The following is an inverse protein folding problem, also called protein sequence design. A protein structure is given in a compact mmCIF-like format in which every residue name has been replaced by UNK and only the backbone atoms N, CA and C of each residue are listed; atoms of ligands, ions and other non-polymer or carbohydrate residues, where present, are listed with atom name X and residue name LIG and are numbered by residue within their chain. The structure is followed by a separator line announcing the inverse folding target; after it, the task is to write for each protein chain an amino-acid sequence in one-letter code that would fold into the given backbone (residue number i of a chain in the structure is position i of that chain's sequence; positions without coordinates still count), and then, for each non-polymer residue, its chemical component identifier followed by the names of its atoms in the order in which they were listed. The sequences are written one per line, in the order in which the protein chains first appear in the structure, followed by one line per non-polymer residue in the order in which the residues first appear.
data_IF_199347865105
#
_entry.id   IF_199347865105
#
_cell.length_a   1.000
_cell.length_b   1.000
_cell.length_c   1.000
_cell.angle_alpha   90.00
_cell.angle_beta   90.00
_cell.angle_gamma   90.00
#
_symmetry.space_group_name_H-M   'P 1'
#
loop_
_entity.id
_entity.type
_entity.pdbx_description
1 polymer ?
#
# COMPACT_ATOMS: atom_id res chain seq x y z
N UNK A 1 8.42 8.70 42.51
CA UNK A 1 8.09 9.76 41.91
C UNK A 1 8.45 10.16 40.63
N UNK A 2 7.83 10.38 39.84
CA UNK A 2 8.23 10.48 38.06
C UNK A 2 8.75 11.79 38.48
N UNK A 3 10.07 11.24 37.82
CA UNK A 3 11.51 12.79 37.65
C UNK A 3 11.27 13.47 36.66
N UNK A 4 10.81 14.40 36.28
CA UNK A 4 10.86 15.35 35.32
C UNK A 4 11.89 15.90 35.06
N UNK A 5 12.97 15.39 35.07
CA UNK A 5 14.44 15.89 34.78
C UNK A 5 14.54 16.59 33.73
N UNK A 6 14.45 15.84 31.89
CA UNK A 6 14.06 16.24 30.63
C UNK A 6 13.63 17.41 30.51
N UNK A 7 12.74 18.21 31.08
CA UNK A 7 11.52 19.13 30.45
C UNK A 7 12.21 20.44 31.81
N UNK A 8 12.68 20.08 32.76
CA UNK A 8 12.78 21.33 33.91
C UNK A 8 14.76 21.42 33.73
N UNK A 9 15.49 20.95 32.57
CA UNK A 9 16.79 21.26 32.39
C UNK A 9 17.35 22.71 32.39
N UNK A 10 15.97 23.53 31.71
CA UNK A 10 16.47 25.18 32.33
C UNK A 10 16.39 25.45 33.41
N UNK A 11 15.45 25.17 33.97
CA UNK A 11 15.58 25.70 35.84
C UNK A 11 16.56 24.80 36.56
N UNK A 12 17.02 23.56 36.47
CA UNK A 12 17.97 23.36 36.95
C UNK A 12 18.88 23.82 36.37
N UNK A 13 19.55 23.90 35.27
CA UNK A 13 20.86 25.03 34.68
C UNK A 13 20.84 26.58 35.63
N UNK A 14 19.76 27.28 35.53
CA UNK A 14 19.29 28.14 36.06
C UNK A 14 19.57 28.23 37.61
N UNK A 15 19.82 27.30 37.97
CA UNK A 15 19.46 26.87 39.67
C UNK A 15 21.13 26.94 40.16
N UNK A 16 21.57 25.66 39.10
CA UNK A 16 23.26 25.76 39.11
C UNK A 16 23.63 27.18 38.54
N UNK A 17 23.72 27.36 37.78
CA UNK A 17 23.91 29.22 37.42
C UNK A 17 24.13 30.19 39.00
N UNK A 18 22.85 30.34 39.26
CA UNK A 18 22.80 31.06 40.23
C UNK A 18 23.26 30.70 41.86
N UNK A 19 23.58 28.83 41.97
CA UNK A 19 24.57 29.12 43.18
C UNK A 19 26.09 28.82 42.83
N UNK A 20 26.31 29.44 41.85
CA UNK A 20 27.72 29.37 41.25
C UNK A 20 28.47 28.65 41.27
N UNK A 21 28.19 26.96 40.71
CA UNK A 21 27.99 25.64 40.52
C UNK A 21 28.57 25.98 39.12
N UNK A 22 28.75 26.44 38.19
CA UNK A 22 28.75 26.62 36.42
C UNK A 22 29.16 28.08 36.73
N UNK A 23 30.28 28.27 36.10
CA UNK A 23 31.12 29.70 35.96
C UNK A 23 30.36 30.59 34.50
N UNK A 24 30.10 29.45 33.46
CA UNK A 24 29.52 29.93 32.43
C UNK A 24 28.22 29.32 32.10
N UNK A 25 27.25 30.33 31.63
CA UNK A 25 26.37 29.31 30.76
C UNK A 25 26.69 28.53 29.41
N UNK A 26 25.87 27.01 29.88
CA UNK A 26 26.22 26.27 28.48
C UNK A 26 25.80 26.75 27.12
N UNK A 27 26.64 26.77 25.62
CA UNK A 27 25.91 27.75 24.74
C UNK A 27 24.03 27.41 24.41
N UNK A 28 23.59 26.05 24.81
CA UNK A 28 22.08 26.26 24.62
C UNK A 28 21.18 26.30 25.47
N UNK A 29 21.95 26.98 26.68
CA UNK A 29 20.87 27.27 27.40
C UNK A 29 20.04 28.84 27.20
N UNK A 30 20.60 29.92 26.20
CA UNK A 30 20.02 31.12 25.91
C UNK A 30 18.56 30.29 25.18
N UNK A 31 19.11 29.68 23.44
CA UNK A 31 18.04 28.62 22.81
C UNK A 31 16.57 28.19 24.05
N UNK A 32 17.42 27.74 24.96
CA UNK A 32 16.29 26.81 25.90
C UNK A 32 15.30 28.20 26.69
N UNK A 33 15.84 28.89 27.27
CA UNK A 33 15.14 29.97 27.63
C UNK A 33 14.20 30.75 26.47
N UNK A 34 14.13 30.81 25.48
CA UNK A 34 13.84 31.46 24.27
C UNK A 34 12.87 30.46 24.00
N UNK A 35 13.06 29.33 23.58
CA UNK A 35 12.39 28.16 22.90
C UNK A 35 12.03 26.79 24.39
N UNK A 36 10.98 27.16 25.59
CA UNK A 36 11.14 26.41 26.45
C UNK A 36 10.04 25.06 25.82
N UNK A 37 10.55 23.85 26.60
CA UNK A 37 9.68 22.47 26.12
C UNK A 37 8.56 23.06 26.63
N UNK A 38 7.44 22.61 25.21
CA UNK A 38 5.97 21.83 25.95
C UNK A 38 5.71 21.04 26.75
N UNK A 39 5.14 21.41 27.93
CA UNK A 39 4.69 20.79 29.28
C UNK A 39 4.05 19.51 28.73
N UNK A 40 4.45 17.96 29.32
CA UNK A 40 3.92 17.16 28.82
C UNK A 40 2.11 17.36 28.90
N UNK A 41 1.57 17.17 28.12
CA UNK A 41 0.19 16.90 28.51
C UNK A 41 -0.91 16.35 28.72
N UNK A 42 -1.70 16.69 29.54
CA UNK A 42 -2.49 15.76 30.71
C UNK A 42 -2.85 14.78 29.85
N UNK A 43 -3.09 13.57 30.16
CA UNK A 43 -3.67 12.38 29.47
C UNK A 43 -5.45 13.27 29.21
N UNK A 44 -5.52 13.91 27.52
CA UNK A 44 -6.78 14.13 27.72
C UNK A 44 -7.73 13.58 26.52
N UNK A 45 -9.14 13.80 25.80
CA UNK A 45 -9.25 13.39 24.94
C UNK A 45 -9.13 13.97 23.94
N UNK A 46 -8.56 14.17 22.83
CA UNK A 46 -8.86 14.38 21.19
C UNK A 46 -10.12 14.72 21.36
N UNK A 47 -10.52 15.67 21.08
CA UNK A 47 -12.25 16.24 20.30
C UNK A 47 -11.65 15.67 18.58
N UNK A 48 -12.27 14.77 18.43
CA UNK A 48 -12.24 14.21 17.43
C UNK A 48 -13.89 14.23 16.50
N UNK A 49 -13.48 14.48 14.48
CA UNK A 49 -14.39 14.50 13.87
C UNK A 49 -15.26 13.66 13.85
N UNK A 50 -17.03 13.86 13.83
CA UNK A 50 -17.83 12.09 13.94
C UNK A 50 -17.50 11.33 12.40
N UNK A 51 -16.62 12.45 11.33
CA UNK A 51 -16.59 11.29 10.62
C UNK A 51 -16.11 10.32 10.46
N UNK A 52 -14.93 9.52 11.18
CA UNK A 52 -14.14 8.70 10.95
C UNK A 52 -15.01 7.59 12.84
N UNK A 53 -15.33 7.98 13.39
CA UNK A 53 -16.54 6.90 14.32
C UNK A 53 -17.09 5.74 13.65
N UNK A 54 -16.81 4.93 14.76
CA UNK A 54 -17.70 3.91 14.36
C UNK A 54 -19.15 3.92 14.71
N UNK A 55 -20.14 3.66 14.07
CA UNK A 55 -21.38 3.66 13.32
C UNK A 55 -22.27 4.29 14.94
N UNK A 56 -21.88 2.62 15.76
CA UNK A 56 -22.41 3.40 17.22
C UNK A 56 -21.93 4.19 18.02
N UNK A 57 -21.15 4.99 17.65
CA UNK A 57 -20.48 6.31 18.50
C UNK A 57 -21.17 7.59 17.68
N UNK A 58 -21.48 7.20 16.08
CA UNK A 58 -21.85 8.46 15.95
C UNK A 58 -23.20 9.15 15.91
N UNK A 59 -24.21 7.94 16.52
CA UNK A 59 -25.54 8.33 16.68
C UNK A 59 -25.27 9.06 18.37
N UNK A 60 -25.25 10.27 18.36
CA UNK A 60 -25.63 11.49 20.00
C UNK A 60 -27.17 10.55 20.08
N UNK A 61 -27.41 9.73 20.38
CA UNK A 61 -28.09 9.10 21.24
C UNK A 61 -27.93 9.63 22.63
N UNK A 62 -29.52 9.89 22.38
CA UNK A 62 -29.38 10.96 24.09
C UNK A 62 -29.04 9.98 25.38
N UNK A 63 -28.29 10.26 26.20
CA UNK A 63 -27.59 10.05 27.46
C UNK A 63 -28.63 8.81 28.34
N UNK A 64 -29.90 8.43 27.95
CA UNK A 64 -30.88 8.25 28.73
C UNK A 64 -30.79 6.51 27.89
N UNK A 65 -30.56 6.09 28.92
CA UNK A 65 -30.68 4.15 28.60
C UNK A 65 -29.21 3.68 27.46
N UNK A 66 -29.01 2.55 28.78
CA UNK A 66 -28.32 1.58 28.81
C UNK A 66 -27.19 0.93 28.05
N UNK A 67 -26.31 1.66 27.31
CA UNK A 67 -24.70 1.39 27.41
C UNK A 67 -24.30 1.18 28.02
N UNK A 68 -23.62 0.47 29.11
CA UNK A 68 -22.84 0.16 30.08
C UNK A 68 -21.12 0.33 29.28
N UNK A 69 -21.21 -0.02 27.93
CA UNK A 69 -20.02 -0.12 27.44
C UNK A 69 -19.71 1.12 27.02
N UNK A 70 -20.78 2.27 26.28
CA UNK A 70 -20.19 3.58 26.24
C UNK A 70 -19.42 4.37 27.60
N UNK A 71 -20.17 4.10 28.55
CA UNK A 71 -19.56 4.53 29.87
C UNK A 71 -17.97 3.86 29.72
N UNK A 72 -17.85 2.79 29.85
CA UNK A 72 -16.65 1.89 29.52
C UNK A 72 -15.38 2.50 28.90
N UNK A 73 -15.81 2.33 27.49
CA UNK A 73 -14.92 3.15 26.47
C UNK A 73 -14.75 4.89 26.89
N UNK A 74 -15.69 5.60 27.19
CA UNK A 74 -15.41 7.00 27.39
C UNK A 74 -15.33 7.33 28.80
N UNK A 75 -14.36 6.37 30.36
CA UNK A 75 -13.48 6.39 30.80
C UNK A 75 -12.60 6.02 31.09
N UNK A 76 -12.31 5.14 29.61
CA UNK A 76 -10.24 4.78 29.49
C UNK A 76 -10.02 5.66 28.82
N UNK A 77 -8.92 7.10 29.17
CA UNK A 77 -8.31 7.93 27.81
C UNK A 77 -7.39 6.79 26.63
N UNK A 78 -8.16 5.73 25.61
CA UNK A 78 -7.68 4.87 25.08
C UNK A 78 -7.60 5.55 23.62
N UNK A 79 -6.73 5.71 22.73
CA UNK A 79 -7.33 5.98 21.35
C UNK A 79 -8.33 5.66 20.81
N UNK A 80 -9.32 6.19 20.40
CA UNK A 80 -10.50 5.14 19.84
C UNK A 80 -10.02 4.85 17.95
N UNK A 81 -10.74 3.63 17.41
CA UNK A 81 -10.38 2.95 16.03
C UNK A 81 -10.66 4.18 15.40
N UNK A 82 -10.06 3.89 14.30
CA UNK A 82 -10.48 5.30 12.82
C UNK A 82 -11.13 3.87 12.09
N UNK A 83 -12.52 4.36 11.60
CA UNK A 83 -13.14 3.46 10.55
C UNK A 83 -13.93 4.60 9.83
N UNK A 84 -13.80 4.09 8.30
CA UNK A 84 -14.67 5.09 7.56
C UNK A 84 -16.05 4.04 7.31
N UNK A 85 -16.94 3.88 7.71
CA UNK A 85 -18.10 3.38 7.60
C UNK A 85 -18.52 3.18 6.42
N UNK A 86 -18.90 4.04 5.54
CA UNK A 86 -19.04 4.24 4.02
C UNK A 86 -18.49 3.86 3.50
N UNK A 87 -17.24 3.81 3.60
CA UNK A 87 -15.72 3.98 2.58
C UNK A 87 -15.47 2.28 2.29
N UNK A 88 -14.94 1.66 3.81
CA UNK A 88 -14.50 0.82 3.96
C UNK A 88 -15.71 -0.41 3.78
N UNK A 89 -17.15 -0.20 4.01
CA UNK A 89 -18.23 -0.94 3.54
C UNK A 89 -18.02 -1.41 1.39
N UNK A 90 -17.89 0.18 1.05
CA UNK A 90 -17.78 -0.65 -0.24
C UNK A 90 -16.33 -0.98 -0.97
N UNK A 91 -15.46 -0.71 -0.20
CA UNK A 91 -14.20 -1.53 0.04
C UNK A 91 -14.49 -2.56 -0.15
N UNK A 92 -14.75 -3.03 0.93
CA UNK A 92 -15.24 -4.92 1.17
C UNK A 92 -16.06 -5.34 0.08
N UNK A 93 -16.72 -4.99 -0.33
CA UNK A 93 -18.26 -5.15 -1.42
C UNK A 93 -17.30 -5.10 -2.17
N UNK A 94 -16.51 -4.43 -3.04
CA UNK A 94 -16.09 -4.11 -4.02
C UNK A 94 -14.87 -5.46 -4.37
N UNK A 95 -14.17 -5.90 -3.38
CA UNK A 95 -12.69 -7.05 -3.36
C UNK A 95 -13.79 -8.16 -2.97
N UNK A 96 -14.91 -7.94 -2.41
CA UNK A 96 -15.68 -9.63 -2.37
C UNK A 96 -16.41 -10.03 -3.85
N UNK A 97 -16.76 -8.76 -4.63
CA UNK A 97 -17.48 -9.44 -6.31
C UNK A 97 -16.62 -9.23 -6.46
N UNK A 98 -14.65 -8.64 -6.64
CA UNK A 98 -14.04 -8.77 -7.63
C UNK A 98 -12.86 -9.14 -6.90
N UNK A 99 -12.83 -10.65 -6.36
CA UNK A 99 -11.65 -11.23 -5.84
C UNK A 99 -10.11 -11.33 -6.32
N UNK A 100 -10.55 -10.90 -7.96
CA UNK A 100 -8.92 -11.05 -8.50
C UNK A 100 -8.21 -10.03 -8.95
N UNK A 101 -8.86 -8.93 -8.21
CA UNK A 101 -8.36 -7.26 -8.48
C UNK A 101 -7.56 -7.14 -6.84
N UNK A 102 -7.72 -8.02 -5.98
CA UNK A 102 -6.30 -8.11 -4.90
C UNK A 102 -5.38 -8.95 -5.49
N UNK A 103 -5.25 -9.31 -6.62
CA UNK A 103 -3.68 -10.11 -6.79
C UNK A 103 -2.84 -9.15 -8.09
N UNK A 104 -3.86 -7.73 -8.41
CA UNK A 104 -3.16 -6.54 -9.19
C UNK A 104 -1.76 -6.46 -7.97
N UNK A 105 -0.73 -5.78 -8.58
CA UNK A 105 0.42 -5.50 -7.49
C UNK A 105 -0.25 -3.83 -7.68
N UNK A 106 -0.08 -3.74 -5.96
CA UNK A 106 -0.09 -1.82 -5.56
C UNK A 106 1.42 -1.54 -4.88
N UNK A 107 1.23 -0.49 -5.18
CA UNK A 107 2.64 0.26 -4.40
C UNK A 107 1.75 0.70 -2.96
N UNK A 108 2.26 0.31 -2.02
CA UNK A 108 2.41 1.07 -1.02
C UNK A 108 3.06 2.05 -0.31
N UNK A 109 4.29 2.07 -1.04
CA UNK A 109 5.04 3.50 -0.69
C UNK A 109 4.58 4.69 -1.30
N UNK A 110 4.10 5.12 -0.12
CA UNK A 110 3.96 6.77 -0.36
C UNK A 110 5.05 7.26 -0.93
N UNK A 111 5.04 7.88 -2.32
CA UNK A 111 6.09 8.69 -2.51
C UNK A 111 5.74 10.02 -2.24
N UNK A 112 6.63 10.06 -0.96
CA UNK A 112 6.51 11.89 -0.73
C UNK A 112 7.23 12.25 -1.91
N UNK A 113 6.08 14.08 -1.78
CA UNK A 113 5.95 15.26 -2.49
C UNK A 113 5.59 15.03 -3.91
N UNK A 114 4.81 16.14 -3.35
CA UNK A 114 3.90 16.93 -4.83
C UNK A 114 4.05 16.66 -5.76
N UNK A 115 5.01 15.74 -6.25
CA UNK A 115 5.27 15.31 -7.96
C UNK A 115 4.04 13.82 -8.29
N UNK A 116 3.95 13.27 -7.61
CA UNK A 116 3.00 11.59 -7.75
C UNK A 116 2.24 11.91 -8.64
N UNK A 117 1.06 13.23 -8.12
CA UNK A 117 0.07 13.80 -8.76
C UNK A 117 0.46 14.05 -10.81
N UNK A 118 1.72 13.90 -10.72
CA UNK A 118 2.49 13.49 -12.15
C UNK A 118 2.63 12.71 -12.78
N UNK A 119 2.79 11.30 -11.64
CA UNK A 119 3.35 10.52 -12.99
C UNK A 119 2.41 9.25 -12.84
N UNK A 120 1.25 9.09 -12.34
CA UNK A 120 0.85 7.38 -12.38
C UNK A 120 -1.01 8.10 -12.32
N UNK A 121 -1.38 9.18 -12.40
CA UNK A 121 -3.02 9.71 -13.17
C UNK A 121 -1.99 11.08 -13.29
N UNK A 122 -1.88 11.73 -14.93
CA UNK A 122 -2.04 12.78 -15.28
C UNK A 122 -3.41 12.43 -15.29
N UNK A 123 -4.56 13.12 -14.64
CA UNK A 123 -6.00 13.40 -14.87
C UNK A 123 -6.04 13.76 -16.67
N UNK A 124 -6.90 12.93 -17.00
CA UNK A 124 -6.78 13.15 -18.79
C UNK A 124 -6.99 14.87 -18.17
N UNK A 125 -6.19 15.09 -19.11
CA UNK A 125 -6.37 17.15 -19.12
C UNK A 125 -7.06 17.19 -20.54
N UNK A 126 -8.61 17.61 -19.93
CA UNK A 126 -9.95 17.60 -21.08
C UNK A 126 -8.98 18.72 -21.77
N UNK A 127 -9.18 18.50 -23.02
CA UNK A 127 -8.63 19.72 -23.90
C UNK A 127 -10.56 19.99 -23.36
N UNK A 128 -10.64 21.37 -23.15
CA UNK A 128 -12.27 21.79 -23.39
C UNK A 128 -12.92 22.18 -24.80
N UNK A 129 -13.55 22.07 -24.79
CA UNK A 129 -14.25 22.05 -26.30
C UNK A 129 -13.73 23.42 -27.16
N UNK A 130 -13.04 24.58 -26.76
CA UNK A 130 -12.39 25.51 -27.35
C UNK A 130 -10.79 24.93 -27.36
N UNK A 131 -10.66 23.72 -27.46
CA UNK A 131 -8.74 23.49 -27.21
C UNK A 131 -7.64 23.92 -26.68
N UNK A 132 -8.37 24.61 -25.58
CA UNK A 132 -7.29 24.54 -24.05
C UNK A 132 -6.86 23.62 -23.48
N UNK A 133 -5.57 23.60 -23.03
CA UNK A 133 -5.20 22.77 -21.95
C UNK A 133 -5.67 23.38 -20.76
N UNK A 134 -6.54 22.23 -20.06
CA UNK A 134 -7.22 22.81 -18.49
C UNK A 134 -6.29 22.53 -17.72
N UNK A 135 -5.87 23.67 -16.66
CA UNK A 135 -4.93 24.51 -15.94
C UNK A 135 -5.05 23.69 -14.74
N UNK A 136 -3.88 24.12 -14.01
CA UNK A 136 -3.44 23.57 -12.32
C UNK A 136 -4.80 23.55 -11.63
N UNK A 137 -5.86 24.04 -12.25
CA UNK A 137 -6.93 24.55 -10.87
C UNK A 137 -8.35 23.72 -11.36
N UNK A 138 -8.08 23.02 -12.71
CA UNK A 138 -8.95 22.08 -13.27
C UNK A 138 -9.15 20.68 -12.83
N UNK A 139 -8.10 20.93 -11.46
CA UNK A 139 -7.89 19.64 -10.66
C UNK A 139 -9.39 19.29 -9.96
N UNK A 140 -10.46 19.04 -10.62
CA UNK A 140 -11.78 18.73 -10.54
C UNK A 140 -11.57 17.69 -9.09
N UNK A 141 -11.78 18.75 -7.90
CA UNK A 141 -12.09 18.20 -6.66
C UNK A 141 -13.52 17.14 -6.25
N UNK A 142 -13.59 15.80 -5.65
CA UNK A 142 -14.08 15.10 -5.94
C UNK A 142 -16.02 15.60 -5.47
N UNK A 143 -15.81 16.49 -5.69
CA UNK A 143 -17.69 17.65 -5.97
C UNK A 143 -18.17 17.67 -7.19
N UNK A 144 -16.94 17.68 -8.22
CA UNK A 144 -17.64 17.71 -9.38
C UNK A 144 -17.36 16.40 -10.33
N UNK A 145 -17.30 15.14 -9.23
CA UNK A 145 -16.81 14.32 -10.37
C UNK A 145 -18.26 13.42 -11.02
N UNK A 146 -18.36 13.29 -12.02
CA UNK A 146 -19.35 12.81 -12.75
C UNK A 146 -19.45 11.49 -13.50
N UNK A 147 -17.41 11.20 -14.16
CA UNK A 147 -17.23 10.12 -14.35
C UNK A 147 -15.98 9.56 -14.31
N UNK A 148 -15.72 8.59 -13.88
CA UNK A 148 -14.62 7.88 -13.14
C UNK A 148 -13.39 8.05 -14.50
N UNK A 149 -13.76 8.35 -15.93
CA UNK A 149 -13.03 8.71 -17.02
C UNK A 149 -11.75 9.92 -16.71
N UNK A 150 -12.74 10.87 -15.67
CA UNK A 150 -12.08 12.63 -15.51
C UNK A 150 -10.74 12.26 -14.23
N UNK A 151 -10.52 11.03 -13.51
CA UNK A 151 -9.39 11.12 -13.01
C UNK A 151 -8.61 10.14 -13.59
N UNK A 152 -8.28 8.63 -14.41
CA UNK A 152 -7.49 7.75 -14.91
C UNK A 152 -8.53 7.37 -16.12
N UNK A 153 -7.83 7.08 -17.04
CA UNK A 153 -8.02 6.02 -18.15
C UNK A 153 -7.42 4.84 -17.40
N UNK A 154 -6.78 4.47 -16.70
CA UNK A 154 -6.31 3.31 -16.09
C UNK A 154 -7.05 3.38 -14.46
N UNK A 155 -8.09 2.96 -13.99
CA UNK A 155 -8.27 2.96 -13.17
C UNK A 155 -8.01 2.05 -12.02
N UNK A 156 -7.90 2.24 -11.11
CA UNK A 156 -7.25 0.98 -9.79
C UNK A 156 -8.91 1.20 -9.49
N UNK A 157 -8.72 -0.09 -7.99
CA UNK A 157 -10.00 -0.90 -7.45
C UNK A 157 -10.24 0.70 -6.43
N UNK A 158 -9.28 1.41 -5.76
CA UNK A 158 -9.97 2.47 -4.87
C UNK A 158 -9.99 3.70 -5.73
N UNK A 159 -9.69 4.06 -6.64
CA UNK A 159 -10.17 4.94 -7.47
C UNK A 159 -11.67 4.80 -8.11
N UNK A 160 -12.15 3.43 -7.83
CA UNK A 160 -13.65 3.26 -8.23
C UNK A 160 -14.42 3.26 -6.72
N UNK A 161 -13.79 2.65 -5.80
CA UNK A 161 -14.07 3.03 -4.47
C UNK A 161 -14.21 4.67 -4.17
N UNK A 162 -13.38 5.11 -4.29
CA UNK A 162 -13.30 6.86 -4.33
C UNK A 162 -14.72 7.66 -5.07
N UNK A 163 -14.84 7.07 -6.32
CA UNK A 163 -15.62 7.13 -7.23
C UNK A 163 -17.17 7.66 -6.39
N UNK A 164 -16.98 5.98 -6.20
CA UNK A 164 -18.60 5.84 -5.35
C UNK A 164 -18.98 6.26 -4.38
N UNK A 165 -17.83 6.55 -3.24
CA UNK A 165 -18.06 7.51 -2.34
C UNK A 165 -18.42 8.91 -2.67
N UNK A 166 -17.94 9.55 -3.46
CA UNK A 166 -18.17 10.59 -4.25
C UNK A 166 -19.02 11.10 -4.77
N UNK A 167 -19.63 10.21 -5.70
CA UNK A 167 -21.13 10.31 -6.32
C UNK A 167 -22.38 10.14 -5.21
N UNK A 168 -21.97 9.42 -3.69
CA UNK A 168 -22.85 9.23 -2.65
C UNK A 168 -22.87 10.67 -2.26
N UNK A 169 -21.79 11.65 -1.99
CA UNK A 169 -21.71 12.70 -0.76
C UNK A 169 -22.44 13.63 -1.97
N UNK A 170 -21.92 14.19 -2.85
CA UNK A 170 -21.38 15.27 -3.95
C UNK A 170 -22.58 15.36 -5.00
N UNK A 171 -22.86 14.22 -5.39
CA UNK A 171 -23.81 14.33 -6.57
C UNK A 171 -25.38 14.87 -6.78
N UNK A 172 -25.38 16.06 -7.35
CA UNK A 172 -26.79 16.83 -6.99
C UNK A 172 -27.78 15.80 -6.86
N UNK A 173 -27.90 14.53 -7.90
CA UNK A 173 -29.07 13.14 -8.21
C UNK A 173 -29.19 12.83 -6.84
N UNK A 174 -28.24 12.55 -5.83
CA UNK A 174 -28.35 11.79 -4.77
C UNK A 174 -28.56 10.44 -4.82
N UNK A 175 -27.55 9.74 -5.11
CA UNK A 175 -27.36 8.36 -5.62
C UNK A 175 -27.84 7.96 -3.54
N UNK A 176 -28.05 6.63 -3.96
CA UNK A 176 -28.22 6.13 -2.75
C UNK A 176 -26.19 5.51 -2.89
N UNK A 177 -25.93 4.39 -1.56
CA UNK A 177 -24.60 3.55 -1.74
C UNK A 177 -24.56 3.02 -2.82
N UNK A 178 -25.73 1.89 -3.03
CA UNK A 178 -25.64 1.11 -3.87
C UNK A 178 -25.60 1.43 -5.19
N UNK A 179 -26.29 2.94 -5.26
CA UNK A 179 -26.66 2.96 -6.87
C UNK A 179 -25.04 3.63 -7.07
N UNK A 180 -25.08 4.62 -6.33
CA UNK A 180 -23.24 4.74 -6.62
C UNK A 180 -22.34 3.68 -7.04
N UNK A 181 -22.61 2.83 -6.54
CA UNK A 181 -21.23 1.30 -5.89
C UNK A 181 -21.97 1.13 -8.27
N UNK A 182 -22.93 0.56 -8.42
CA UNK A 182 -23.26 -0.45 -9.52
C UNK A 182 -22.67 0.73 -10.23
N UNK A 183 -22.93 2.23 -10.39
CA UNK A 183 -22.40 3.07 -11.31
C UNK A 183 -20.71 3.29 -11.68
N UNK A 184 -20.71 3.22 -10.48
CA UNK A 184 -18.90 2.84 -10.35
C UNK A 184 -18.62 2.22 -10.86
N UNK A 185 -18.99 0.77 -10.94
CA UNK A 185 -18.43 -0.71 -11.20
C UNK A 185 -18.79 -0.74 -13.11
N UNK A 186 -19.78 -0.25 -13.11
CA UNK A 186 -19.94 -0.39 -14.44
C UNK A 186 -18.61 0.36 -15.55
N UNK A 187 -18.28 1.76 -14.74
CA UNK A 187 -17.76 2.48 -15.28
C UNK A 187 -16.42 2.24 -15.46
N UNK A 188 -15.17 1.45 -14.50
CA UNK A 188 -14.82 0.92 -14.37
C UNK A 188 -14.39 -0.05 -14.76
N UNK A 189 -15.42 -1.19 -15.38
CA UNK A 189 -15.45 -2.60 -16.02
C UNK A 189 -15.18 -1.89 -17.38
N UNK A 190 -15.95 -0.84 -18.00
CA UNK A 190 -16.04 -0.05 -19.45
C UNK A 190 -14.27 0.11 -19.32
N UNK A 191 -13.71 1.03 -18.77
CA UNK A 191 -12.73 1.78 -18.92
C UNK A 191 -11.31 0.36 -18.57
N UNK A 192 -11.00 -0.99 -17.76
CA UNK A 192 -10.70 -1.86 -17.52
C UNK A 192 -11.08 -2.62 -18.88
N UNK A 193 -11.69 -2.83 -19.70
CA UNK A 193 -11.86 -3.59 -20.86
C UNK A 193 -11.38 -2.83 -22.11
N UNK A 194 -11.73 -1.57 -22.27
CA UNK A 194 -10.98 -0.49 -23.06
C UNK A 194 -9.20 -0.28 -23.21
N UNK A 195 -9.07 -0.56 -21.87
CA UNK A 195 -7.74 -0.62 -21.55
C UNK A 195 -7.30 -1.86 -22.11
N UNK A 196 -7.55 -2.92 -21.55
CA UNK A 196 -7.33 -4.36 -22.28
C UNK A 196 -7.31 -4.52 -24.29
N UNK A 197 -8.46 -3.83 -24.47
CA UNK A 197 -8.46 -4.00 -26.13
C UNK A 197 -7.51 -3.15 -26.41
N UNK A 198 -7.48 -1.90 -26.20
CA UNK A 198 -5.55 -1.26 -26.48
C UNK A 198 -4.36 -1.72 -26.57
N UNK A 199 -4.63 -2.53 -25.13
CA UNK A 199 -3.16 -2.85 -25.04
C UNK A 199 -3.05 -4.15 -25.92
N UNK A 200 -4.41 -5.08 -26.39
CA UNK A 200 -4.05 -5.95 -27.03
C UNK A 200 -3.70 -5.64 -28.77
N UNK A 201 -4.62 -4.95 -29.26
CA UNK A 201 -4.48 -4.04 -30.27
C UNK A 201 -3.29 -3.64 -30.49
N UNK A 202 -2.28 -2.63 -29.24
CA UNK A 202 -1.30 -2.28 -29.98
C UNK A 202 0.11 -3.13 -30.03
N UNK A 203 -0.22 -4.46 -29.43
CA UNK A 203 0.90 -5.85 -29.27
C UNK A 203 0.51 -6.11 -30.84
N UNK A 204 -0.69 -6.61 -31.23
CA UNK A 204 -1.10 -6.89 -32.49
C UNK A 204 -0.53 -6.13 -33.73
N UNK A 205 -0.73 -4.63 -33.69
CA UNK A 205 -0.09 -4.02 -34.27
C UNK A 205 1.86 -3.75 -34.36
N UNK A 206 2.09 -3.79 -33.33
CA UNK A 206 4.21 -4.22 -33.05
C UNK A 206 4.25 -5.28 -33.87
N UNK A 207 3.71 -6.32 -33.88
CA UNK A 207 4.05 -7.56 -34.54
C UNK A 207 3.85 -7.46 -36.09
N UNK A 208 2.70 -6.96 -36.19
CA UNK A 208 2.53 -6.78 -37.73
C UNK A 208 3.77 -6.03 -38.22
N UNK A 209 4.00 -4.95 -37.78
CA UNK A 209 5.24 -4.01 -37.91
C UNK A 209 6.80 -4.70 -37.83
N UNK A 210 6.34 -5.46 -37.18
CA UNK A 210 7.78 -6.70 -37.18
C UNK A 210 8.77 -6.81 -35.43
N UNK A 211 7.60 -6.52 -34.60
CA UNK A 211 8.49 -6.51 -33.48
C UNK A 211 8.30 -7.54 -33.10
N UNK A 212 9.66 -7.89 -32.45
CA UNK A 212 9.70 -9.13 -31.85
C UNK A 212 9.68 -9.12 -30.17
N UNK A 213 9.00 -9.92 -29.75
CA UNK A 213 8.70 -9.73 -28.26
C UNK A 213 9.82 -10.82 -27.58
N UNK A 214 10.19 -10.58 -26.18
CA UNK A 214 10.99 -11.44 -25.54
C UNK A 214 10.15 -12.09 -25.23
N UNK A 215 10.15 -13.77 -25.06
CA UNK A 215 9.49 -14.40 -24.49
C UNK A 215 8.17 -14.19 -23.45
N UNK A 216 7.28 -14.85 -24.35
CA UNK A 216 5.66 -14.36 -22.97
C UNK A 216 5.49 -15.16 -21.48
N UNK A 217 4.90 -14.35 -20.45
CA UNK A 217 4.82 -14.58 -19.47
C UNK A 217 4.74 -16.36 -19.26
N UNK A 218 3.75 -17.10 -19.94
CA UNK A 218 3.55 -18.52 -19.88
C UNK A 218 4.85 -18.88 -20.60
N UNK A 219 5.55 -18.84 -21.48
CA UNK A 219 6.80 -19.38 -21.64
C UNK A 219 7.56 -19.59 -20.73
N UNK A 220 7.44 -18.82 -19.63
CA UNK A 220 8.53 -18.03 -18.53
C UNK A 220 7.99 -18.81 -17.25
N UNK A 221 6.68 -19.03 -17.25
CA UNK A 221 6.03 -19.51 -16.10
C UNK A 221 6.48 -20.90 -15.93
N UNK A 222 6.28 -21.51 -17.61
CA UNK A 222 6.47 -22.90 -17.76
C UNK A 222 8.23 -23.62 -17.64
N UNK A 223 8.88 -22.58 -18.23
CA UNK A 223 10.37 -23.14 -17.46
C UNK A 223 10.66 -22.88 -16.20
N UNK A 224 10.05 -22.06 -15.40
CA UNK A 224 10.04 -22.16 -13.83
C UNK A 224 9.39 -23.77 -13.45
N UNK A 225 8.31 -23.66 -13.61
CA UNK A 225 8.25 -24.60 -13.28
C UNK A 225 8.77 -26.39 -13.51
N UNK A 226 9.53 -26.47 -15.00
CA UNK A 226 10.33 -27.29 -15.61
C UNK A 226 11.43 -27.53 -14.49
N UNK A 227 11.83 -26.25 -13.96
CA UNK A 227 13.10 -26.24 -13.19
C UNK A 227 12.54 -26.35 -11.54
N UNK A 228 11.56 -26.26 -11.48
CA UNK A 228 10.85 -26.54 -9.87
C UNK A 228 11.13 -28.07 -9.83
N UNK A 229 9.94 -28.92 -10.55
CA UNK A 229 10.36 -29.87 -11.04
C UNK A 229 11.42 -30.41 -10.68
N UNK A 230 12.08 -30.17 -11.60
CA UNK A 230 13.51 -31.18 -11.80
C UNK A 230 14.64 -30.75 -10.49
N UNK A 231 14.51 -29.53 -9.44
CA UNK A 231 14.49 -29.54 -8.68
C UNK A 231 14.15 -30.40 -7.49
N UNK A 232 12.99 -30.87 -7.73
CA UNK A 232 12.43 -31.44 -6.35
C UNK A 232 12.64 -33.00 -6.77
N UNK A 233 12.64 -33.36 -8.27
CA UNK A 233 13.16 -35.06 -8.70
C UNK A 233 14.76 -35.14 -8.20
N UNK A 234 15.40 -34.29 -8.34
CA UNK A 234 16.75 -34.22 -8.10
C UNK A 234 16.67 -34.64 -6.40
N UNK A 235 15.74 -33.88 -5.53
CA UNK A 235 15.90 -33.92 -3.93
C UNK A 235 15.72 -35.14 -3.57
N UNK A 236 14.39 -35.83 -4.20
CA UNK A 236 14.09 -37.20 -3.84
C UNK A 236 15.03 -38.13 -4.40
N UNK A 237 16.25 -38.13 -5.70
CA UNK A 237 17.18 -39.03 -5.68
C UNK A 237 18.19 -38.46 -4.93
N UNK A 238 18.54 -37.64 -4.04
CA UNK A 238 19.50 -37.53 -3.30
C UNK A 238 18.83 -38.16 -1.97
N UNK A 239 17.58 -37.85 -1.06
CA UNK A 239 16.84 -38.94 0.17
C UNK A 239 17.30 -40.17 -0.63
N UNK A 240 17.00 -40.72 -1.71
CA UNK A 240 17.31 -41.97 -1.77
C UNK A 240 18.64 -42.77 -1.83
N UNK A 241 19.34 -41.97 -2.00
CA UNK A 241 20.97 -42.04 -1.85
C UNK A 241 21.27 -41.91 -0.36
N UNK A 242 20.81 -41.58 0.89
CA UNK A 242 21.01 -40.95 1.92
C UNK A 242 20.41 -41.81 3.07
N UNK A 243 19.56 -42.95 2.26
CA UNK A 243 18.94 -44.35 3.13
C UNK A 243 19.81 -45.80 2.57
N UNK A 244 21.14 -45.79 2.98
CA UNK A 244 21.73 -47.09 2.67
C UNK A 244 21.24 -48.31 3.64
N UNK A 245 21.06 -48.11 4.87
CA UNK A 245 20.73 -48.77 6.23
C UNK A 245 19.62 -49.27 6.62
N UNK A 246 18.69 -49.59 5.80
CA UNK A 246 17.79 -50.85 6.54
C UNK A 246 16.95 -50.50 7.62
N UNK A 247 15.71 -50.34 7.04
CA UNK A 247 14.19 -51.04 7.83
C UNK A 247 13.29 -51.52 6.87
N UNK A 248 13.53 -52.81 6.58
CA UNK A 248 12.12 -53.08 6.37
C UNK A 248 10.79 -52.71 6.93
N UNK A 249 10.22 -52.15 6.99
CA UNK A 249 8.42 -52.09 7.46
C UNK A 249 7.74 -52.33 6.83
N UNK A 250 7.21 -53.67 6.88
CA UNK A 250 6.17 -54.48 6.22
C UNK A 250 5.11 -53.29 5.87
N UNK A 251 4.53 -53.83 4.68
CA UNK A 251 3.01 -53.26 4.39
C UNK A 251 2.04 -53.57 5.57
N UNK A 252 1.40 -52.73 6.32
CA UNK A 252 0.37 -53.16 7.06
C UNK A 252 -0.77 -51.96 6.67
N UNK A 253 -2.18 -53.08 6.18
CA UNK A 253 -3.27 -52.18 5.70
C UNK A 253 -3.75 -51.28 6.73
N UNK A 254 -4.96 -50.68 6.10
CA UNK A 254 -5.46 -49.25 6.93
C UNK A 254 -6.21 -49.97 8.17
N UNK A 255 -6.45 -49.27 9.72
CA UNK A 255 -7.23 -49.01 10.56
C UNK A 255 -7.82 -48.42 10.53
N UNK A 256 -9.54 -48.17 9.89
CA UNK A 256 -9.73 -46.96 10.15
C UNK A 256 -10.36 -46.31 11.83
N UNK A 257 -10.07 -45.20 12.12
CA UNK A 257 -10.74 -44.31 13.29
C UNK A 257 -10.40 -42.66 12.76
N UNK A 258 -11.55 -42.24 12.42
CA UNK A 258 -12.17 -40.66 12.58
C UNK A 258 -11.22 -39.93 13.21
N UNK A 259 -11.10 -38.55 12.76
CA UNK A 259 -11.11 -37.37 13.11
C UNK A 259 -10.06 -36.83 13.81
N UNK A 260 -9.31 -35.54 12.54
CA UNK A 260 -9.25 -34.23 12.88
C UNK A 260 -8.58 -33.92 11.61
N UNK A 261 -9.41 -32.68 10.94
CA UNK A 261 -9.32 -32.52 9.50
C UNK A 261 -8.81 -30.67 10.20
N UNK A 262 -7.78 -30.31 9.33
CA UNK A 262 -7.72 -28.59 9.00
C UNK A 262 -6.42 -28.54 9.72
N UNK A 263 -5.18 -28.73 9.28
CA UNK A 263 -3.63 -28.21 9.59
C UNK A 263 -3.26 -27.85 7.83
N UNK A 264 -3.63 -26.38 7.11
CA UNK A 264 -2.92 -26.18 6.07
C UNK A 264 -2.00 -25.67 5.81
N UNK A 265 -0.70 -26.33 5.81
CA UNK A 265 0.42 -25.74 5.78
C UNK A 265 0.28 -26.00 3.77
N UNK A 266 -0.21 -24.52 3.17
CA UNK A 266 0.39 -24.11 2.17
C UNK A 266 1.56 -22.85 2.30
N UNK A 267 2.50 -22.88 1.62
CA UNK A 267 3.40 -22.12 1.27
C UNK A 267 4.89 -22.12 1.84
N UNK A 268 5.31 -22.55 1.76
CA UNK A 268 6.55 -22.50 2.20
C UNK A 268 7.36 -21.16 1.12
N UNK A 269 7.95 -20.24 1.51
CA UNK A 269 8.18 -19.20 0.67
C UNK A 269 9.53 -20.03 0.19
N UNK A 270 9.90 -19.75 -0.74
CA UNK A 270 11.06 -19.86 -1.85
C UNK A 270 12.22 -19.22 -1.09
N UNK A 271 13.00 -19.76 -0.97
CA UNK A 271 14.68 -19.40 -0.55
C UNK A 271 14.88 -17.79 -1.00
N UNK A 272 14.64 -16.82 -0.26
CA UNK A 272 14.99 -15.66 -0.85
C UNK A 272 16.24 -15.65 -1.37
N UNK A 273 16.74 -15.68 -2.96
CA UNK A 273 17.87 -15.36 -3.78
C UNK A 273 18.86 -14.78 -2.77
N UNK A 274 20.11 -14.86 -2.75
CA UNK A 274 21.18 -14.35 -1.88
C UNK A 274 21.53 -13.42 -2.83
N UNK A 275 21.22 -12.03 -2.35
CA UNK A 275 21.22 -11.07 -2.81
C UNK A 275 22.51 -10.45 -3.47
N UNK A 276 22.03 -10.60 -4.81
CA UNK A 276 23.71 -10.70 -5.73
C UNK A 276 24.18 -8.90 -5.00
N UNK A 277 25.20 -9.00 -4.14
CA UNK A 277 26.15 -7.93 -3.84
C UNK A 277 26.25 -7.01 -4.67
N UNK A 278 26.66 -6.04 -4.15
CA UNK A 278 27.22 -4.50 -4.81
C UNK A 278 27.96 -4.48 -6.03
N UNK A 279 28.94 -5.33 -5.60
CA UNK A 279 30.27 -5.83 -6.61
C UNK A 279 30.04 -6.07 -7.89
N UNK A 280 28.31 -6.72 -8.26
CA UNK A 280 28.17 -7.09 -9.47
C UNK A 280 28.06 -5.46 -10.80
N UNK A 281 27.58 -4.47 -9.87
CA UNK A 281 26.94 -3.30 -10.29
C UNK A 281 28.15 -2.67 -10.92
N UNK A 282 29.42 -2.62 -10.06
CA UNK A 282 31.06 -2.20 -10.26
C UNK A 282 31.55 -2.87 -11.57
N UNK A 283 31.32 -4.05 -11.50
CA UNK A 283 31.70 -5.09 -13.06
C UNK A 283 31.07 -4.37 -14.04
N UNK A 284 29.74 -4.34 -14.16
CA UNK A 284 28.70 -3.77 -15.28
C UNK A 284 29.31 -2.69 -15.70
N UNK A 285 29.60 -1.47 -14.79
CA UNK A 285 30.00 0.01 -15.39
C UNK A 285 31.06 0.58 -15.33
N UNK A 286 31.95 -0.46 -14.74
CA UNK A 286 33.48 -0.25 -15.86
C UNK A 286 33.62 -1.27 -17.39
N UNK A 287 32.72 -2.51 -17.55
CA UNK A 287 32.45 -2.94 -18.54
C UNK A 287 31.99 -1.89 -19.94
N UNK A 288 31.18 -1.03 -19.17
CA UNK A 288 30.14 0.34 -20.13
C UNK A 288 30.94 0.92 -20.68
N UNK A 289 32.04 1.50 -19.28
CA UNK A 289 33.13 2.40 -19.58
C UNK A 289 34.07 2.00 -20.60
N UNK A 290 34.96 0.77 -20.29
CA UNK A 290 35.48 0.14 -21.55
C UNK A 290 35.06 0.56 -22.87
N UNK A 291 34.02 -0.60 -23.07
CA UNK A 291 33.32 0.45 -24.06
C UNK A 291 33.30 1.18 -24.93
N UNK A 292 32.78 2.04 -24.40
CA UNK A 292 32.79 3.46 -24.63
C UNK A 292 34.21 4.41 -25.00
N UNK A 293 34.76 3.80 -24.52
CA UNK A 293 36.45 4.29 -24.72
C UNK A 293 37.14 3.56 -26.01
N UNK A 294 36.28 2.39 -26.32
CA UNK A 294 37.18 1.49 -27.26
C UNK A 294 36.58 2.58 -28.35
N UNK A 295 35.07 2.53 -28.62
CA UNK A 295 34.16 2.94 -29.63
C UNK A 295 34.64 5.26 -29.84
N UNK A 296 35.09 5.34 -28.76
CA UNK A 296 35.96 6.97 -29.24
C UNK A 296 37.15 6.23 -29.85
N UNK A 297 37.88 5.48 -29.61
CA UNK A 297 39.53 5.19 -30.36
C UNK A 297 39.28 5.29 -31.56
N UNK A 298 37.82 4.09 -32.20
CA UNK A 298 37.28 4.03 -33.96
C UNK A 298 36.77 5.40 -33.99
N UNK A 299 36.47 6.41 -33.74
CA UNK A 299 36.54 7.53 -34.43
C UNK A 299 37.70 8.42 -34.92
N UNK A 300 38.49 8.31 -34.62
CA UNK A 300 40.42 8.91 -35.19
C UNK A 300 40.80 8.16 -36.41
#
# INVERSE_FOLDING_TARGET
MPRHHAVLVHNQLSSILKSGLLKAPPPAYSALLNYPPAPTPLRQRTQRPKFDLPVSLRSGSTPDSSSSRYRKVVRTCKPLPIVYAEHDRLRKAFYRDHPFEAYRPVSLVEVADDLSARTLAEPVRRIQADGTLAGPSDLVGPEHWTELRQRTLVPSAEDCVNFAYALYQHHPAGYSLNGAYQVAVSQFRTLRFEHHISTSFARQEAEFFGAQWSQDLLTQQLKNQDRWIKDRDGMDNLKSIQDPLGARATPVLPRTSTGSMLEGNYMVRPPVRKEETFQDGKSYLKEVLRKSKRLEAIQV
#
